data_IF_903562603001
#
_entry.id   IF_903562603001
#
_cell.length_a   1.000
_cell.length_b   1.000
_cell.length_c   1.000
_cell.angle_alpha   90.00
_cell.angle_beta   90.00
_cell.angle_gamma   90.00
#
_symmetry.space_group_name_H-M   'P 1'
#
loop_
_entity.id
_entity.type
_entity.pdbx_description
1 polymer ?
#
# COMPACT_ATOMS: atom_id res chain seq x y z
N UNK A 1 -33.66 6.85 -31.39
CA UNK A 1 -33.35 6.36 -29.85
C UNK A 1 -32.43 5.29 -29.10
N UNK A 2 -31.58 5.35 -28.31
CA UNK A 2 -30.81 4.42 -27.63
C UNK A 2 -30.60 4.84 -26.63
N UNK A 3 -31.35 3.66 -25.76
CA UNK A 3 -31.44 3.92 -24.26
C UNK A 3 -29.77 3.52 -23.78
N UNK A 4 -28.97 4.02 -23.01
CA UNK A 4 -28.02 4.08 -22.28
C UNK A 4 -28.70 3.80 -20.95
N UNK A 5 -28.15 2.31 -20.52
CA UNK A 5 -28.06 1.73 -19.81
C UNK A 5 -26.74 2.27 -18.25
N UNK A 6 -26.87 3.17 -17.31
CA UNK A 6 -25.90 3.17 -16.68
C UNK A 6 -25.89 2.24 -15.41
N UNK A 7 -24.99 1.38 -15.57
CA UNK A 7 -24.62 0.79 -14.74
C UNK A 7 -23.85 1.39 -13.97
N UNK A 8 -25.02 1.52 -12.62
CA UNK A 8 -24.27 1.77 -11.19
C UNK A 8 -23.90 0.43 -10.52
N UNK A 9 -22.47 0.33 -10.41
CA UNK A 9 -21.96 -1.20 -9.52
C UNK A 9 -20.29 0.13 -9.12
N UNK A 10 -20.51 0.68 -8.08
CA UNK A 10 -19.91 0.81 -7.36
C UNK A 10 -20.14 1.22 -5.62
N UNK A 11 -20.40 -0.14 -5.01
CA UNK A 11 -20.89 0.46 -3.96
C UNK A 11 -20.37 0.10 -2.71
N UNK A 12 -18.95 1.29 -2.17
CA UNK A 12 -18.48 2.21 -1.52
C UNK A 12 -17.62 0.79 -0.52
N UNK A 13 -16.23 0.97 -0.59
CA UNK A 13 -15.58 0.63 0.30
C UNK A 13 -15.70 2.48 0.76
N UNK A 14 -15.53 2.31 2.41
CA UNK A 14 -15.66 3.88 2.87
C UNK A 14 -14.27 4.50 2.92
N UNK A 15 -14.29 5.50 2.29
CA UNK A 15 -12.83 6.12 1.57
C UNK A 15 -12.59 6.59 3.28
N UNK A 16 -11.68 6.06 3.67
CA UNK A 16 -10.87 6.14 5.02
C UNK A 16 -9.91 7.14 4.93
N UNK A 17 -10.15 8.44 5.12
CA UNK A 17 -9.23 9.88 5.10
C UNK A 17 -8.07 9.48 5.39
N UNK A 18 -7.08 9.48 4.87
CA UNK A 18 -5.81 9.24 5.40
C UNK A 18 -5.17 10.33 6.09
N UNK A 19 -4.94 9.72 7.26
CA UNK A 19 -4.91 10.14 8.68
C UNK A 19 -3.29 11.04 8.34
N UNK A 20 -3.00 12.27 8.19
CA UNK A 20 -1.84 13.70 7.75
C UNK A 20 -1.47 14.01 9.16
N UNK A 21 -0.34 14.26 9.57
CA UNK A 21 0.06 15.07 10.22
C UNK A 21 -0.45 16.52 9.86
N UNK A 22 -0.56 17.41 10.69
CA UNK A 22 -1.29 18.89 10.41
C UNK A 22 0.01 19.63 9.75
N UNK A 23 1.08 19.73 9.70
CA UNK A 23 1.69 20.19 9.05
C UNK A 23 2.20 19.70 7.99
N UNK A 24 1.67 18.76 7.42
CA UNK A 24 2.10 18.44 6.07
C UNK A 24 0.26 18.84 5.24
N UNK A 25 -0.57 18.83 6.10
CA UNK A 25 -1.79 19.63 5.98
C UNK A 25 -2.14 20.62 5.44
N UNK A 26 -1.15 21.21 6.60
CA UNK A 26 -1.18 23.10 6.06
C UNK A 26 -0.41 23.22 4.92
N UNK A 27 1.14 22.44 5.17
CA UNK A 27 2.21 22.55 4.05
C UNK A 27 1.52 22.38 2.71
N UNK A 28 0.60 21.48 2.18
CA UNK A 28 -0.20 21.33 1.33
C UNK A 28 -0.88 21.77 0.56
N UNK A 29 -1.63 22.62 1.76
CA UNK A 29 -2.90 23.72 1.50
C UNK A 29 -2.48 24.85 1.15
N UNK A 30 -1.08 25.16 1.45
CA UNK A 30 -0.06 26.56 1.50
C UNK A 30 0.86 26.55 0.03
N UNK A 31 0.27 25.40 -0.60
CA UNK A 31 1.62 24.95 -1.60
C UNK A 31 1.62 26.43 -2.87
N UNK A 32 0.42 26.81 -2.76
CA UNK A 32 0.10 27.69 -4.20
C UNK A 32 0.42 29.10 -3.28
N UNK A 33 0.04 29.20 -2.51
CA UNK A 33 0.67 30.57 -1.89
C UNK A 33 2.11 30.96 -1.55
N UNK A 34 3.09 29.65 -1.90
CA UNK A 34 4.28 29.96 -1.65
C UNK A 34 5.11 30.58 -2.57
N UNK A 35 5.65 31.63 -2.41
CA UNK A 35 6.12 32.45 -3.69
C UNK A 35 7.57 31.70 -4.34
N UNK A 36 8.44 30.42 -3.75
CA UNK A 36 9.23 29.90 -3.74
C UNK A 36 8.29 28.42 -5.49
N UNK A 37 7.00 28.32 -5.08
CA UNK A 37 6.71 27.66 -5.93
C UNK A 37 5.85 28.36 -7.14
N UNK A 38 5.96 29.80 -7.51
CA UNK A 38 5.05 30.39 -8.39
C UNK A 38 5.48 30.55 -9.51
N UNK A 39 7.03 29.67 -10.07
CA UNK A 39 7.10 29.40 -11.38
C UNK A 39 6.84 27.73 -12.02
N UNK A 40 6.06 26.81 -10.98
CA UNK A 40 6.00 25.48 -10.86
C UNK A 40 4.57 25.59 -12.33
N UNK A 41 5.15 24.73 -13.01
CA UNK A 41 3.72 24.67 -13.72
C UNK A 41 2.76 23.85 -13.15
N UNK A 42 1.59 23.66 -13.41
CA UNK A 42 0.17 23.59 -13.14
C UNK A 42 0.04 21.92 -13.20
N UNK A 43 0.40 21.32 -14.31
CA UNK A 43 0.62 19.85 -14.73
C UNK A 43 1.65 19.29 -13.38
N UNK A 44 2.39 19.98 -12.77
CA UNK A 44 3.29 19.48 -11.69
C UNK A 44 2.89 19.62 -10.33
N UNK A 45 1.88 20.06 -10.46
CA UNK A 45 1.25 20.38 -8.64
C UNK A 45 1.06 19.26 -7.88
N UNK A 46 -0.12 18.76 -8.72
CA UNK A 46 -0.26 17.01 -8.59
C UNK A 46 0.77 15.85 -8.13
N UNK A 47 2.05 16.13 -9.23
CA UNK A 47 3.32 15.70 -8.60
C UNK A 47 4.12 15.59 -7.24
N UNK A 48 4.03 16.97 -6.95
CA UNK A 48 4.70 18.29 -5.66
C UNK A 48 3.60 17.56 -4.55
N UNK A 49 3.11 17.29 -4.78
CA UNK A 49 1.52 17.37 -3.86
C UNK A 49 1.64 16.01 -2.88
N UNK A 50 2.03 15.13 -4.04
CA UNK A 50 1.93 13.48 -3.28
C UNK A 50 3.48 13.33 -3.07
N UNK A 51 4.34 14.05 -3.71
CA UNK A 51 5.76 13.68 -3.12
C UNK A 51 6.04 15.22 -1.28
N UNK A 52 5.25 15.58 -1.09
CA UNK A 52 5.16 16.40 0.26
C UNK A 52 4.21 15.40 0.87
N UNK A 53 3.02 14.75 0.95
CA UNK A 53 2.38 14.02 1.79
C UNK A 53 3.40 12.22 1.72
N UNK A 54 4.27 11.94 1.10
CA UNK A 54 5.46 11.21 1.57
C UNK A 54 6.74 11.84 2.38
N UNK A 55 6.87 12.68 2.85
CA UNK A 55 7.97 13.58 3.94
C UNK A 55 7.58 12.96 4.94
N UNK A 56 8.24 12.58 6.16
CA UNK A 56 8.19 11.98 7.33
C UNK A 56 8.29 13.43 8.25
N UNK A 57 7.38 13.93 9.11
CA UNK A 57 7.49 14.73 9.78
C UNK A 57 8.47 14.64 11.69
N UNK A 58 8.61 13.42 11.37
CA UNK A 58 9.78 13.02 12.48
C UNK A 58 11.12 13.52 12.11
N UNK A 59 11.34 13.08 10.63
CA UNK A 59 12.71 13.20 9.89
C UNK A 59 12.63 13.41 8.45
N UNK A 60 11.87 15.05 8.42
CA UNK A 60 11.97 16.01 7.14
C UNK A 60 13.03 15.83 6.16
N UNK A 61 14.52 15.33 6.37
CA UNK A 61 15.26 15.49 5.66
C UNK A 61 15.59 14.12 5.02
N UNK A 62 14.93 13.17 5.65
CA UNK A 62 15.25 12.03 5.04
C UNK A 62 14.98 11.01 3.76
N UNK A 63 15.61 10.24 2.80
CA UNK A 63 15.06 9.84 1.95
C UNK A 63 13.30 9.70 1.51
N UNK A 64 13.07 9.80 0.32
CA UNK A 64 11.72 9.39 0.27
C UNK A 64 11.70 8.29 -0.65
N UNK A 65 11.32 7.18 -0.42
CA UNK A 65 11.03 6.31 -1.57
C UNK A 65 9.43 6.52 -2.40
N UNK A 66 9.99 7.35 -3.27
CA UNK A 66 9.02 7.20 -4.29
C UNK A 66 9.41 6.64 -6.02
N UNK A 67 8.88 5.44 -5.82
CA UNK A 67 8.71 4.83 -7.44
C UNK A 67 8.42 5.76 -8.30
N UNK A 68 8.62 6.14 -9.34
CA UNK A 68 8.30 7.01 -10.60
C UNK A 68 6.80 6.58 -10.53
N UNK A 69 6.83 5.30 -11.21
CA UNK A 69 5.34 4.61 -11.54
C UNK A 69 4.28 4.55 -10.43
N UNK A 70 4.74 5.00 -9.05
CA UNK A 70 3.88 5.06 -8.18
C UNK A 70 3.64 6.67 -8.28
N UNK A 71 4.52 7.50 -8.36
CA UNK A 71 4.03 8.79 -7.99
C UNK A 71 3.00 9.11 -9.26
N UNK A 72 3.62 8.38 -10.47
CA UNK A 72 2.19 8.58 -11.63
C UNK A 72 1.04 8.40 -11.90
N UNK A 73 1.40 6.67 -11.27
CA UNK A 73 -0.36 6.35 -10.86
C UNK A 73 -1.02 7.24 -9.30
N UNK A 74 -0.28 7.54 -8.99
CA UNK A 74 -0.93 8.88 -7.38
C UNK A 74 -1.45 10.29 -7.99
N UNK A 75 -0.60 11.03 -9.22
CA UNK A 75 -0.57 11.28 -9.20
C UNK A 75 -1.66 12.06 -10.68
N UNK A 76 -1.87 11.07 -11.29
CA UNK A 76 -2.54 10.65 -12.44
C UNK A 76 -2.02 11.59 -13.90
N UNK A 77 -0.79 11.48 -13.75
CA UNK A 77 0.10 12.06 -14.51
C UNK A 77 1.12 10.49 -15.14
N UNK A 78 1.69 11.09 -16.27
CA UNK A 78 2.48 10.05 -17.13
C UNK A 78 3.99 9.72 -16.14
N UNK A 79 4.51 8.88 -16.68
CA UNK A 79 6.25 8.91 -16.42
C UNK A 79 6.94 9.40 -16.60
N UNK A 80 6.60 10.38 -17.52
CA UNK A 80 7.50 11.24 -18.72
C UNK A 80 7.03 12.72 -17.67
N UNK A 81 5.71 13.26 -17.61
CA UNK A 81 5.78 13.91 -16.93
C UNK A 81 5.98 13.89 -15.38
N UNK A 82 6.27 13.15 -14.36
CA UNK A 82 6.77 13.00 -13.47
C UNK A 82 8.31 13.25 -13.49
N UNK A 83 8.63 12.82 -14.70
CA UNK A 83 10.53 12.89 -15.05
C UNK A 83 10.40 14.44 -14.98
N UNK A 84 9.32 14.86 -15.68
CA UNK A 84 10.02 16.27 -15.86
C UNK A 84 9.48 17.04 -14.58
N UNK A 85 8.37 17.02 -14.37
CA UNK A 85 8.63 17.67 -12.87
C UNK A 85 9.43 17.16 -11.94
N UNK A 86 9.75 16.20 -11.44
CA UNK A 86 10.62 16.60 -10.71
C UNK A 86 12.74 16.89 -11.03
N UNK A 87 12.63 16.64 -12.18
CA UNK A 87 13.52 17.45 -12.84
C UNK A 87 13.51 19.36 -12.72
N UNK A 88 12.29 19.68 -13.13
CA UNK A 88 12.27 21.17 -12.19
C UNK A 88 12.57 21.22 -10.83
N UNK A 89 11.75 20.58 -9.93
CA UNK A 89 12.06 20.10 -8.60
C UNK A 89 13.73 20.19 -8.30
N UNK A 90 14.67 19.50 -9.37
CA UNK A 90 16.08 19.19 -8.62
C UNK A 90 16.66 20.27 -9.45
N UNK A 91 16.45 20.99 -10.71
CA UNK A 91 16.73 22.48 -11.23
C UNK A 91 16.54 23.62 -10.19
N UNK A 92 15.63 23.59 -9.05
CA UNK A 92 15.10 24.05 -8.06
C UNK A 92 15.78 24.38 -6.98
N UNK A 93 16.40 23.13 -6.83
CA UNK A 93 17.33 23.01 -5.58
C UNK A 93 16.44 22.21 -4.77
N UNK A 94 15.18 22.38 -4.99
CA UNK A 94 14.31 21.59 -3.57
C UNK A 94 13.97 20.16 -3.74
N UNK A 95 14.60 19.09 -4.20
CA UNK A 95 15.00 17.64 -3.89
C UNK A 95 16.37 17.67 -4.53
N UNK A 96 17.07 16.81 -3.99
CA UNK A 96 18.47 15.93 -4.42
C UNK A 96 18.32 14.55 -4.53
N UNK A 97 18.56 13.78 -5.62
CA UNK A 97 18.82 12.93 -6.11
C UNK A 97 20.00 11.63 -6.22
N UNK A 98 19.97 10.80 -5.33
CA UNK A 98 20.47 9.74 -5.69
C UNK A 98 20.74 8.85 -6.81
N UNK A 99 21.15 9.61 -8.03
CA UNK A 99 20.88 8.76 -9.53
C UNK A 99 21.91 7.64 -9.28
N UNK A 100 21.80 6.67 -8.36
CA UNK A 100 22.38 5.36 -8.70
C UNK A 100 21.90 4.04 -9.98
N UNK A 101 22.60 4.93 -11.17
CA UNK A 101 23.02 4.53 -12.46
C UNK A 101 23.35 3.08 -12.46
N UNK A 102 22.92 2.09 -11.45
CA UNK A 102 23.20 0.73 -12.29
C UNK A 102 23.39 -0.01 -13.68
N UNK A 103 24.85 0.06 -13.77
CA UNK A 103 25.46 0.12 -15.22
C UNK A 103 24.32 -1.65 -15.57
N UNK A 104 23.30 -0.69 -17.03
CA UNK A 104 22.54 -1.88 -17.34
C UNK A 104 20.85 -2.04 -16.92
N UNK A 105 20.71 -1.47 -16.02
CA UNK A 105 19.47 -1.09 -15.52
C UNK A 105 18.25 -0.26 -16.15
N UNK A 106 17.49 -0.12 -16.85
CA UNK A 106 16.35 0.70 -17.18
C UNK A 106 15.15 1.14 -15.94
N UNK A 107 15.97 1.36 -15.22
CA UNK A 107 15.06 1.37 -13.83
C UNK A 107 15.85 2.10 -12.36
N UNK A 108 16.06 3.79 -12.94
CA UNK A 108 16.48 4.08 -11.22
C UNK A 108 15.66 4.20 -10.17
N UNK A 109 15.71 3.33 -9.53
CA UNK A 109 15.57 3.69 -7.74
C UNK A 109 16.19 4.92 -6.95
N UNK A 110 15.85 6.05 -7.98
CA UNK A 110 15.87 7.60 -6.99
C UNK A 110 15.39 7.75 -5.87
N UNK A 111 16.57 7.81 -5.02
CA UNK A 111 15.84 8.17 -3.51
C UNK A 111 15.74 9.64 -3.54
N UNK A 112 14.99 10.30 -3.46
CA UNK A 112 14.41 11.37 -3.33
C UNK A 112 14.87 12.12 -2.34
N UNK A 113 15.79 13.28 -1.85
CA UNK A 113 16.09 13.59 -0.93
C UNK A 113 15.79 14.95 -0.51
N UNK A 114 14.23 15.61 0.31
CA UNK A 114 13.82 16.79 -0.03
C UNK A 114 15.34 17.70 0.79
N UNK A 115 15.46 19.09 0.21
CA UNK A 115 16.47 20.14 0.57
C UNK A 115 16.03 20.54 1.74
N UNK A 116 16.56 21.14 2.62
CA UNK A 116 16.02 22.70 3.78
C UNK A 116 15.31 23.43 3.16
N UNK A 117 15.86 24.14 1.96
CA UNK A 117 15.21 24.74 1.17
C UNK A 117 13.40 24.53 0.86
N UNK A 118 13.06 22.86 0.41
CA UNK A 118 12.04 22.20 0.72
C UNK A 118 10.87 22.33 1.85
N UNK A 119 11.77 22.08 2.92
CA UNK A 119 11.51 21.45 4.06
C UNK A 119 10.97 23.32 4.93
N UNK A 120 11.91 24.01 4.53
CA UNK A 120 11.59 25.11 5.44
C UNK A 120 10.61 26.35 4.16
N UNK A 121 10.24 25.55 2.90
CA UNK A 121 9.22 26.59 2.08
C UNK A 121 8.04 26.41 2.79
N UNK A 122 7.57 24.67 3.38
CA UNK A 122 6.81 23.83 3.30
C UNK A 122 6.49 24.18 5.40
N UNK A 123 7.05 24.55 5.64
CA UNK A 123 7.14 24.93 7.30
C UNK A 123 7.07 23.93 7.96
N UNK A 124 7.61 22.47 7.09
CA UNK A 124 7.65 21.14 7.89
C UNK A 124 9.13 20.83 8.96
N UNK A 125 8.49 20.93 10.56
CA UNK A 125 9.19 20.98 11.42
C UNK A 125 9.77 22.15 12.34
N UNK A 126 8.95 23.49 11.64
CA UNK A 126 9.02 24.65 12.68
C UNK A 126 8.33 24.63 13.42
N UNK A 127 8.46 24.78 14.57
CA UNK A 127 7.64 25.37 15.53
C UNK A 127 7.53 26.45 15.13
N UNK A 128 6.02 26.78 14.66
CA UNK A 128 5.24 28.27 14.41
C UNK A 128 5.58 29.01 15.78
N UNK A 129 6.05 29.77 16.03
CA UNK A 129 5.94 31.26 17.03
C UNK A 129 5.23 31.98 16.65
N UNK A 130 3.51 31.93 16.49
CA UNK A 130 2.91 32.81 15.65
C UNK A 130 2.92 34.51 16.63
N UNK A 131 4.20 34.70 16.93
CA UNK A 131 3.89 35.79 17.20
C UNK A 131 3.68 36.85 15.61
N UNK A 132 2.75 37.13 15.44
CA UNK A 132 2.08 37.29 14.42
C UNK A 132 2.38 38.96 15.27
N UNK A 133 3.41 39.90 14.84
CA UNK A 133 3.75 41.21 15.09
C UNK A 133 2.72 41.94 14.31
N UNK A 134 1.39 42.34 14.87
CA UNK A 134 0.77 43.38 14.73
C UNK A 134 0.61 44.67 14.69
N UNK A 135 1.62 45.11 13.79
CA UNK A 135 1.73 46.38 13.75
C UNK A 135 1.32 47.03 13.46
N UNK A 136 0.51 48.04 14.96
CA UNK A 136 -0.30 48.86 14.96
C UNK A 136 0.11 49.90 14.15
N UNK A 137 -1.22 50.23 13.45
CA UNK A 137 -1.30 51.38 12.13
C UNK A 137 -1.09 52.81 13.22
N UNK A 138 -0.67 53.85 12.65
CA UNK A 138 -0.59 54.68 13.83
C UNK A 138 -1.75 55.51 14.16
N UNK A 139 -1.30 56.27 14.99
CA UNK A 139 -2.90 56.63 15.48
C UNK A 139 -3.35 58.19 15.48
N UNK A 140 -4.99 58.25 15.63
CA UNK A 140 -5.72 59.46 15.68
C UNK A 140 -6.46 59.52 16.24
N UNK A 141 -6.75 60.94 17.07
CA UNK A 141 -6.59 61.20 18.60
C UNK A 141 -7.57 61.17 19.43
N UNK A 142 -7.23 61.07 21.00
CA UNK A 142 -8.10 61.19 22.02
C UNK A 142 -9.02 61.70 22.11
N UNK A 143 -10.24 61.49 22.75
CA UNK A 143 -11.35 61.99 23.01
C UNK A 143 -11.55 60.84 24.88
N UNK A 144 -11.63 61.96 26.03
CA UNK A 144 -11.98 61.43 27.23
C UNK A 144 -12.70 61.24 27.56
N UNK A 145 -13.41 59.72 28.36
CA UNK A 145 -14.29 59.90 29.74
C UNK A 145 -14.50 58.73 30.10
N UNK A 146 -14.15 58.29 31.98
CA UNK A 146 -14.19 57.34 32.52
C UNK A 146 -15.12 56.32 32.64
N UNK A 147 -14.28 55.38 33.45
CA UNK A 147 -15.08 53.70 33.74
C UNK A 147 -16.33 53.72 34.79
N UNK A 148 -17.15 52.77 35.01
CA UNK A 148 -16.46 51.56 35.55
C UNK A 148 -17.14 50.68 35.55
N UNK A 149 -16.25 49.45 35.96
CA UNK A 149 -16.89 48.10 36.54
C UNK A 149 -17.38 46.99 35.29
N UNK A 150 -16.82 45.45 35.44
CA UNK A 150 -16.20 44.71 36.80
C UNK A 150 -16.04 43.39 36.06
N UNK A 151 -14.84 42.61 37.28
CA UNK A 151 -14.67 41.02 37.05
C UNK A 151 -14.13 40.51 36.28
N UNK A 152 -12.57 40.22 36.71
CA UNK A 152 -12.12 38.97 36.81
C UNK A 152 -12.20 38.62 38.33
N UNK A 153 -11.70 37.56 38.59
CA UNK A 153 -11.13 36.30 38.44
C UNK A 153 -11.70 34.94 38.04
N UNK A 154 -11.27 33.88 37.96
CA UNK A 154 -10.17 33.12 38.35
C UNK A 154 -9.36 31.73 37.64
N UNK A 155 -8.33 31.96 37.88
CA UNK A 155 -7.80 30.14 37.63
C UNK A 155 -8.34 29.22 38.08
N UNK A 156 -8.15 28.38 38.02
CA UNK A 156 -8.54 26.52 38.74
C UNK A 156 -7.22 26.14 37.97
N UNK A 157 -6.06 25.75 39.08
CA UNK A 157 -5.06 24.66 39.09
C UNK A 157 -5.37 23.37 38.45
N UNK A 158 -4.37 22.76 37.86
CA UNK A 158 -4.26 22.24 37.54
C UNK A 158 -2.97 21.33 38.44
N UNK A 159 -2.95 20.37 39.60
CA UNK A 159 -1.96 19.97 39.90
C UNK A 159 -1.57 18.64 40.17
N UNK A 160 -0.89 17.84 40.75
CA UNK A 160 -0.74 16.28 40.70
C UNK A 160 0.17 16.06 39.11
N UNK A 161 1.62 16.32 39.62
CA UNK A 161 3.14 15.43 39.00
C UNK A 161 3.64 14.26 39.33
N UNK A 162 3.58 12.90 38.68
CA UNK A 162 4.34 11.78 39.47
C UNK A 162 5.23 11.48 38.02
N UNK A 163 6.85 11.22 38.60
CA UNK A 163 6.93 10.20 37.52
C UNK A 163 7.97 9.60 38.31
N UNK A 164 8.35 8.35 37.82
CA UNK A 164 8.81 7.24 38.13
C UNK A 164 8.61 5.96 37.21
N UNK A 165 9.69 5.69 36.31
CA UNK A 165 10.89 4.38 36.33
C UNK A 165 10.76 3.38 37.48
N UNK A 166 10.48 2.08 36.77
CA UNK A 166 10.86 0.94 37.83
C UNK A 166 10.06 0.30 38.62
N UNK A 167 9.24 -0.82 37.61
CA UNK A 167 9.18 -2.02 38.48
C UNK A 167 10.06 -2.75 36.68
N UNK A 168 11.03 -4.14 37.34
CA UNK A 168 11.57 -4.89 36.82
C UNK A 168 11.14 -6.17 36.58
N UNK A 169 11.47 -7.55 36.12
CA UNK A 169 11.48 -8.83 36.34
C UNK A 169 10.22 -9.47 36.80
N UNK A 170 9.42 -10.01 36.01
CA UNK A 170 9.49 -11.61 36.02
C UNK A 170 8.91 -12.27 34.62
N UNK A 171 9.18 -13.17 33.78
CA UNK A 171 9.63 -14.48 34.19
C UNK A 171 10.95 -14.56 33.41
N UNK A 172 11.99 -15.98 33.55
CA UNK A 172 13.10 -16.43 33.22
C UNK A 172 13.06 -17.64 32.95
N UNK A 173 13.13 -18.56 32.07
CA UNK A 173 13.84 -20.21 31.88
C UNK A 173 12.87 -20.99 32.41
N UNK A 174 12.22 -22.20 31.58
CA UNK A 174 12.02 -23.54 31.85
C UNK A 174 13.16 -23.94 30.65
N UNK A 175 13.92 -24.88 30.63
CA UNK A 175 15.01 -25.35 28.89
C UNK A 175 15.05 -26.67 29.87
N UNK A 176 15.53 -27.95 29.17
CA UNK A 176 16.01 -29.28 29.24
C UNK A 176 15.27 -29.70 28.26
N UNK A 177 16.57 -30.19 27.76
CA UNK A 177 17.34 -31.24 27.25
C UNK A 177 16.24 -32.44 25.73
N UNK A 178 16.74 -32.08 24.47
CA UNK A 178 17.17 -33.23 23.87
C UNK A 178 16.66 -34.79 23.68
N UNK A 179 16.63 -35.56 22.74
CA UNK A 179 17.41 -36.09 21.99
C UNK A 179 17.29 -36.26 19.84
N UNK A 180 18.28 -35.34 19.68
CA UNK A 180 18.89 -35.89 18.49
C UNK A 180 18.46 -36.99 17.65
N UNK A 181 17.37 -36.76 16.76
CA UNK A 181 17.44 -37.67 15.69
C UNK A 181 17.32 -36.64 13.81
N UNK A 182 18.36 -36.86 13.53
CA UNK A 182 19.09 -37.02 11.66
C UNK A 182 18.10 -36.48 11.11
N UNK A 183 19.07 -36.07 9.72
CA UNK A 183 18.53 -36.12 8.15
C UNK A 183 17.96 -34.16 8.08
N UNK A 184 18.45 -33.37 7.44
CA UNK A 184 17.69 -32.57 7.12
C UNK A 184 16.96 -32.78 5.03
N UNK A 185 15.83 -32.18 5.63
CA UNK A 185 15.18 -32.38 4.35
C UNK A 185 14.53 -31.37 3.33
N UNK A 186 15.90 -30.51 2.95
CA UNK A 186 15.51 -29.58 2.05
C UNK A 186 13.84 -29.49 1.04
N UNK A 187 12.90 -29.08 1.51
CA UNK A 187 11.69 -29.20 1.17
C UNK A 187 11.16 -29.24 -0.27
N UNK A 188 12.01 -29.55 -1.30
CA UNK A 188 11.66 -29.43 -2.95
C UNK A 188 9.99 -29.24 -2.70
N UNK A 189 10.05 -28.39 -3.96
CA UNK A 189 8.47 -27.81 -3.93
C UNK A 189 8.21 -28.69 -5.42
N UNK A 190 6.44 -29.47 -5.62
CA UNK A 190 6.09 -30.39 -6.06
C UNK A 190 6.64 -30.68 -7.65
N UNK A 191 6.53 -32.01 -8.37
CA UNK A 191 6.90 -32.32 -9.08
C UNK A 191 6.24 -31.82 -10.30
N UNK A 192 6.88 -31.09 -11.15
CA UNK A 192 6.03 -30.34 -12.20
C UNK A 192 6.09 -31.57 -13.28
N UNK A 193 4.92 -31.98 -13.90
CA UNK A 193 5.21 -33.73 -14.43
C UNK A 193 6.09 -33.20 -15.88
N UNK A 194 6.61 -34.17 -16.17
CA UNK A 194 7.79 -34.02 -16.76
C UNK A 194 7.25 -35.29 -18.42
N UNK A 195 6.97 -34.23 -19.71
CA UNK A 195 6.49 -34.85 -20.86
C UNK A 195 8.01 -34.96 -21.71
N UNK A 196 7.76 -36.13 -22.67
CA UNK A 196 8.70 -36.36 -23.21
C UNK A 196 8.71 -35.73 -24.43
N UNK A 197 9.70 -34.61 -25.17
CA UNK A 197 9.34 -34.52 -26.81
C UNK A 197 10.77 -34.69 -27.51
N UNK A 198 11.11 -34.91 -28.50
CA UNK A 198 11.77 -35.48 -29.76
C UNK A 198 12.69 -35.92 -29.03
N UNK A 199 12.64 -37.23 -27.73
CA UNK A 199 13.62 -38.04 -27.24
C UNK A 199 13.82 -37.56 -25.93
N UNK A 200 13.57 -35.64 -25.67
CA UNK A 200 14.18 -35.82 -24.32
C UNK A 200 12.96 -35.17 -23.43
N UNK A 201 13.56 -35.04 -22.01
CA UNK A 201 12.58 -34.81 -21.32
C UNK A 201 12.49 -33.51 -20.91
N UNK A 202 11.90 -32.71 -20.81
CA UNK A 202 11.10 -31.39 -20.09
C UNK A 202 9.80 -31.48 -19.56
N UNK A 203 10.01 -30.44 -18.59
CA UNK A 203 8.51 -29.78 -17.68
C UNK A 203 7.70 -30.02 -18.66
N UNK A 204 6.99 -30.31 -18.38
CA UNK A 204 5.15 -30.00 -18.99
C UNK A 204 4.40 -28.54 -19.34
N UNK A 205 4.96 -27.88 -18.71
CA UNK A 205 4.81 -25.99 -18.81
C UNK A 205 5.52 -25.88 -19.56
N UNK A 206 6.36 -26.22 -20.15
CA UNK A 206 7.08 -25.37 -21.30
C UNK A 206 7.14 -26.58 -22.56
N UNK A 207 6.40 -27.39 -22.36
CA UNK A 207 5.75 -28.35 -23.58
C UNK A 207 5.02 -27.70 -24.95
N UNK A 208 4.34 -26.53 -24.77
CA UNK A 208 3.59 -26.09 -25.47
C UNK A 208 4.69 -25.12 -26.29
N UNK A 209 5.57 -24.63 -25.79
CA UNK A 209 6.53 -23.75 -26.45
C UNK A 209 6.90 -24.65 -27.74
N UNK A 210 7.48 -25.99 -27.67
CA UNK A 210 7.43 -26.81 -28.95
C UNK A 210 6.45 -26.90 -29.58
N UNK A 211 5.39 -27.47 -28.85
CA UNK A 211 3.98 -28.46 -29.57
C UNK A 211 3.23 -26.91 -30.39
N UNK A 212 3.20 -25.23 -30.11
CA UNK A 212 2.47 -24.28 -30.72
C UNK A 212 3.23 -22.91 -31.10
N UNK A 213 4.28 -23.24 -30.56
CA UNK A 213 5.33 -22.21 -31.06
C UNK A 213 6.77 -22.85 -31.94
N UNK A 214 6.82 -23.48 -32.28
CA UNK A 214 7.51 -23.69 -33.28
C UNK A 214 9.21 -23.84 -32.13
N UNK A 215 9.23 -23.74 -31.09
CA UNK A 215 10.92 -23.50 -30.52
C UNK A 215 11.70 -24.92 -30.41
N UNK A 216 12.38 -25.38 -30.76
CA UNK A 216 13.34 -26.69 -30.57
C UNK A 216 13.50 -26.70 -29.29
N UNK A 217 13.44 -28.21 -29.17
CA UNK A 217 13.23 -28.36 -27.53
C UNK A 217 15.10 -28.17 -27.25
N UNK A 218 15.99 -28.12 -28.07
CA UNK A 218 17.75 -28.10 -28.13
C UNK A 218 17.64 -26.41 -27.36
N UNK A 219 17.20 -25.81 -27.70
CA UNK A 219 16.81 -24.10 -27.26
C UNK A 219 16.41 -23.87 -26.17
N UNK A 220 15.18 -24.60 -25.56
CA UNK A 220 14.54 -24.60 -24.28
C UNK A 220 15.41 -25.37 -23.21
N UNK A 221 16.58 -26.12 -23.42
CA UNK A 221 17.48 -27.34 -22.54
C UNK A 221 18.68 -25.78 -22.44
N UNK A 222 19.22 -25.23 -23.36
CA UNK A 222 19.70 -23.98 -23.03
C UNK A 222 19.24 -22.67 -22.15
N UNK A 223 17.77 -22.32 -22.83
CA UNK A 223 17.38 -21.54 -21.51
C UNK A 223 17.27 -21.40 -20.47
N UNK A 224 17.32 -23.43 -19.91
CA UNK A 224 16.97 -23.75 -19.02
C UNK A 224 18.42 -23.52 -17.95
N UNK A 225 19.54 -24.59 -18.56
CA UNK A 225 20.45 -23.86 -18.58
C UNK A 225 21.29 -22.47 -17.60
N UNK A 226 20.64 -21.32 -19.04
CA UNK A 226 20.44 -19.96 -18.37
C UNK A 226 20.19 -19.40 -17.43
N UNK A 227 19.06 -19.95 -17.24
CA UNK A 227 18.21 -19.70 -15.77
C UNK A 227 18.80 -20.18 -14.75
N UNK A 228 19.40 -21.39 -14.83
CA UNK A 228 19.57 -21.87 -13.57
C UNK A 228 21.49 -21.22 -13.36
N UNK A 229 22.11 -20.73 -13.91
CA UNK A 229 23.18 -19.79 -14.00
C UNK A 229 22.83 -18.27 -12.87
N UNK A 230 21.33 -18.17 -13.93
CA UNK A 230 20.65 -16.69 -12.99
C UNK A 230 20.18 -17.02 -11.73
N UNK A 231 20.48 -18.00 -11.31
CA UNK A 231 19.45 -19.01 -9.98
C UNK A 231 17.80 -18.85 -10.40
N UNK A 232 17.30 -18.47 -11.44
CA UNK A 232 16.26 -18.48 -11.46
C UNK A 232 15.69 -19.82 -12.03
N UNK A 233 14.17 -20.54 -12.26
CA UNK A 233 13.70 -21.12 -12.64
C UNK A 233 12.91 -20.68 -14.34
N UNK A 234 13.48 -21.44 -15.44
CA UNK A 234 12.41 -20.54 -16.59
C UNK A 234 11.40 -20.57 -16.80
N UNK A 235 10.44 -22.31 -15.67
CA UNK A 235 9.12 -22.00 -15.70
C UNK A 235 8.40 -20.73 -15.37
N UNK A 236 8.99 -19.97 -14.00
CA UNK A 236 8.36 -19.03 -13.30
C UNK A 236 8.73 -17.48 -14.50
N UNK A 237 9.94 -17.55 -15.13
CA UNK A 237 9.80 -16.58 -15.93
C UNK A 237 8.56 -16.42 -17.08
N UNK A 238 8.80 -17.66 -17.39
CA UNK A 238 7.41 -18.36 -18.38
C UNK A 238 6.31 -18.03 -17.91
N UNK A 239 5.80 -17.92 -17.07
CA UNK A 239 4.67 -18.11 -16.45
C UNK A 239 4.06 -16.55 -16.22
N UNK A 240 5.14 -15.80 -15.70
CA UNK A 240 4.93 -14.59 -15.13
C UNK A 240 5.11 -13.33 -16.34
N UNK A 241 5.67 -13.62 -17.89
CA UNK A 241 6.21 -13.32 -19.41
C UNK A 241 4.87 -13.80 -20.30
N UNK A 242 3.48 -14.47 -20.35
CA UNK A 242 3.18 -15.21 -20.57
C UNK A 242 1.93 -14.19 -21.79
N UNK A 243 2.26 -13.26 -21.52
CA UNK A 243 0.82 -11.99 -22.68
C UNK A 243 2.55 -11.83 -23.46
N UNK A 244 3.37 -11.39 -23.41
CA UNK A 244 4.37 -10.77 -24.22
C UNK A 244 4.80 -11.89 -24.94
N UNK A 245 4.91 -13.00 -24.60
CA UNK A 245 5.26 -14.47 -25.55
C UNK A 245 4.24 -15.06 -26.21
N UNK A 246 2.74 -14.68 -26.23
CA UNK A 246 1.57 -14.93 -26.58
C UNK A 246 1.97 -14.61 -28.35
N UNK A 247 2.48 -13.77 -28.61
CA UNK A 247 2.77 -12.95 -30.02
C UNK A 247 3.68 -13.84 -31.08
N UNK A 248 4.97 -14.36 -30.04
CA UNK A 248 6.19 -14.75 -30.17
C UNK A 248 6.42 -16.33 -30.85
N UNK A 249 7.12 -16.35 -31.62
CA UNK A 249 7.37 -17.86 -32.13
C UNK A 249 8.53 -18.28 -32.31
N UNK A 250 9.40 -19.53 -32.90
CA UNK A 250 10.71 -19.99 -32.94
C UNK A 250 11.73 -19.05 -32.03
N UNK A 251 12.22 -18.57 -32.83
CA UNK A 251 13.69 -17.73 -33.01
C UNK A 251 13.51 -16.63 -31.67
N UNK A 252 12.34 -15.83 -32.12
CA UNK A 252 12.04 -14.35 -31.55
C UNK A 252 12.14 -15.03 -30.04
N UNK A 253 10.75 -16.12 -29.99
CA UNK A 253 10.59 -16.21 -28.88
C UNK A 253 12.01 -16.52 -28.10
N UNK A 254 13.06 -17.60 -28.81
CA UNK A 254 14.00 -17.94 -27.85
C UNK A 254 14.93 -16.51 -27.17
N UNK A 255 14.79 -15.47 -28.13
CA UNK A 255 16.06 -14.48 -28.23
C UNK A 255 15.25 -13.42 -27.06
N UNK A 256 14.02 -13.46 -26.77
CA UNK A 256 13.29 -12.72 -25.71
C UNK A 256 12.98 -13.30 -24.81
N UNK A 257 13.06 -14.38 -24.66
CA UNK A 257 13.44 -15.41 -23.11
C UNK A 257 15.04 -15.32 -22.67
N UNK A 258 16.10 -15.40 -23.30
CA UNK A 258 17.27 -14.90 -23.47
C UNK A 258 17.40 -13.82 -22.42
N UNK A 259 16.80 -12.26 -23.23
CA UNK A 259 16.81 -10.96 -22.85
C UNK A 259 16.08 -11.01 -21.70
N UNK A 260 15.01 -11.61 -21.01
CA UNK A 260 14.19 -12.06 -19.75
C UNK A 260 15.03 -12.42 -18.71
N UNK A 261 15.88 -13.86 -19.05
CA UNK A 261 16.68 -13.90 -18.14
C UNK A 261 18.00 -13.35 -17.57
N UNK A 262 18.53 -12.45 -18.67
CA UNK A 262 19.50 -11.59 -18.71
C UNK A 262 19.27 -10.33 -18.06
N UNK A 263 17.81 -9.97 -17.60
CA UNK A 263 17.28 -8.80 -16.69
C UNK A 263 17.74 -9.53 -15.12
N UNK A 264 18.39 -8.43 -14.72
CA UNK A 264 18.57 -8.80 -13.13
C UNK A 264 17.22 -8.21 -12.76
N UNK A 265 16.60 -9.20 -11.97
CA UNK A 265 15.32 -9.25 -11.81
C UNK A 265 14.66 -10.76 -10.93
N UNK A 266 14.75 -10.62 -9.68
CA UNK A 266 13.95 -11.77 -9.11
C UNK A 266 12.60 -12.61 -9.27
N UNK A 267 12.50 -13.39 -10.26
CA UNK A 267 11.71 -13.95 -10.98
C UNK A 267 10.90 -14.86 -9.97
N UNK A 268 11.75 -15.19 -8.98
CA UNK A 268 10.94 -16.19 -8.45
C UNK A 268 10.27 -15.85 -7.32
N UNK A 269 11.15 -14.25 -6.87
CA UNK A 269 10.28 -13.48 -5.64
C UNK A 269 8.78 -13.03 -6.32
N UNK A 270 9.09 -12.44 -7.79
CA UNK A 270 7.81 -12.10 -8.46
C UNK A 270 6.54 -13.45 -8.70
N UNK A 271 7.04 -14.31 -9.14
CA UNK A 271 6.09 -15.31 -8.92
C UNK A 271 5.47 -15.75 -7.65
N UNK A 272 5.71 -15.77 -6.75
CA UNK A 272 5.62 -15.98 -5.23
C UNK A 272 4.67 -14.77 -4.70
N UNK A 273 4.82 -13.26 -4.92
CA UNK A 273 4.32 -12.34 -5.03
C UNK A 273 2.20 -12.60 -6.01
N UNK A 274 3.01 -12.57 -6.92
CA UNK A 274 1.66 -12.97 -7.82
C UNK A 274 0.61 -14.47 -7.52
N UNK A 275 1.15 -15.09 -7.38
CA UNK A 275 0.80 -16.56 -6.67
C UNK A 275 -0.17 -16.24 -5.29
N UNK A 276 0.71 -15.49 -4.39
CA UNK A 276 -0.12 -15.18 -3.37
C UNK A 276 -1.52 -13.87 -3.48
N UNK A 277 -0.91 -12.86 -4.31
CA UNK A 277 -2.02 -12.14 -4.68
C UNK A 277 -3.04 -12.92 -5.33
N UNK A 278 -3.22 -13.31 -6.25
CA UNK A 278 -4.28 -14.18 -6.77
C UNK A 278 -4.92 -15.45 -5.27
N UNK A 279 -4.32 -15.95 -4.56
CA UNK A 279 -4.65 -16.74 -3.36
C UNK A 279 -5.69 -16.01 -2.73
N UNK A 280 -4.97 -14.31 -2.31
CA UNK A 280 -5.79 -13.50 -1.42
C UNK A 280 -6.92 -13.09 -2.52
N UNK A 281 -6.58 -12.70 -3.44
CA UNK A 281 -7.90 -12.62 -4.15
C UNK A 281 -9.14 -13.50 -4.42
N UNK A 282 -8.86 -15.07 -4.17
CA UNK A 282 -9.65 -16.06 -4.20
C UNK A 282 -10.14 -16.06 -3.35
N UNK A 283 -9.58 -15.88 -2.32
CA UNK A 283 -10.03 -16.27 -0.74
C UNK A 283 -11.29 -15.31 -0.61
N UNK A 284 -10.58 -13.88 -1.01
CA UNK A 284 -11.81 -12.60 -0.60
C UNK A 284 -12.90 -12.83 -1.58
N UNK A 285 -12.91 -13.56 -2.78
CA UNK A 285 -14.17 -14.40 -3.75
C UNK A 285 -15.26 -15.11 -3.04
N UNK A 286 -14.15 -16.16 -2.43
CA UNK A 286 -15.10 -17.07 -1.59
C UNK A 286 -15.73 -16.45 -0.42
N UNK A 287 -15.10 -15.64 0.49
CA UNK A 287 -15.10 -15.32 1.08
C UNK A 287 -16.78 -14.24 1.32
N UNK A 288 -16.61 -13.70 -0.03
CA UNK A 288 -17.83 -12.27 -0.21
C UNK A 288 -19.05 -12.90 -0.79
N UNK A 289 -19.06 -14.31 -1.49
CA UNK A 289 -19.78 -15.05 -2.23
C UNK A 289 -20.43 -15.93 -1.09
N UNK A 290 -19.91 -16.33 0.48
CA UNK A 290 -20.10 -17.17 1.54
C UNK A 290 -20.96 -15.98 2.24
N UNK A 291 -20.49 -14.71 2.75
CA UNK A 291 -21.07 -13.90 3.46
C UNK A 291 -22.72 -13.21 2.71
N UNK A 292 -22.33 -12.95 1.30
CA UNK A 292 -23.77 -12.95 0.84
C UNK A 292 -24.58 -13.51 0.44
N UNK A 293 -24.51 -15.03 0.80
CA UNK A 293 -25.03 -16.19 1.01
C UNK A 293 -26.07 -16.24 2.23
N UNK A 294 -25.08 -16.09 3.19
CA UNK A 294 -25.52 -15.53 4.92
C UNK A 294 -26.52 -14.10 5.34
N UNK A 295 -26.23 -13.63 4.67
CA UNK A 295 -27.07 -12.58 4.37
C UNK A 295 -28.82 -12.65 4.14
N UNK A 296 -28.69 -13.32 3.24
CA UNK A 296 -30.12 -13.46 2.43
C UNK A 296 -30.54 -14.91 3.90
N UNK A 297 -29.62 -15.68 3.71
CA UNK A 297 -30.42 -17.31 5.02
C UNK A 297 -30.92 -16.19 5.80
N UNK A 298 -29.94 -15.53 6.67
CA UNK A 298 -29.89 -14.60 8.11
C UNK A 298 -31.00 -13.67 8.70
N UNK A 299 -31.09 -13.03 6.92
CA UNK A 299 -32.33 -11.86 7.26
C UNK A 299 -33.13 -11.69 8.19
N UNK A 300 -33.37 -10.55 9.24
CA UNK A 300 -34.05 -10.89 10.47
C UNK A 300 -33.88 -11.27 11.64
N UNK A 301 -32.75 -12.46 11.22
CA UNK A 301 -32.68 -13.29 12.77
C UNK A 301 -31.96 -12.53 13.44
N UNK A 302 -31.88 -12.57 14.76
CA UNK A 302 -31.25 -12.14 15.58
C UNK A 302 -30.44 -13.24 16.45
N UNK A 303 -28.90 -12.40 16.86
CA UNK A 303 -27.73 -13.42 17.48
C UNK A 303 -27.44 -13.03 18.76
N UNK A 304 -26.93 -13.67 19.98
CA UNK A 304 -27.01 -13.24 20.86
C UNK A 304 -25.53 -14.06 21.19
N UNK A 305 -24.98 -13.33 22.15
CA UNK A 305 -23.09 -13.51 22.32
C UNK A 305 -23.58 -14.86 23.30
N UNK A 306 -22.77 -15.58 23.56
CA UNK A 306 -22.76 -16.45 24.47
C UNK A 306 -22.33 -15.89 26.48
N UNK A 307 -22.08 -14.70 26.44
CA UNK A 307 -22.32 -13.92 27.72
C UNK A 307 -24.11 -13.35 28.13
N UNK A 308 -24.73 -13.28 26.22
CA UNK A 308 -25.16 -12.57 26.69
C UNK A 308 -25.90 -10.87 26.89
N UNK A 309 -24.41 -10.35 26.92
CA UNK A 309 -24.39 -8.89 27.16
C UNK A 309 -24.61 -8.41 25.74
N UNK A 310 -24.58 -9.15 24.46
CA UNK A 310 -24.30 -8.03 23.02
C UNK A 310 -25.64 -9.17 22.21
N UNK A 311 -26.80 -8.52 21.64
CA UNK A 311 -27.56 -8.74 20.48
C UNK A 311 -27.13 -8.02 19.21
N UNK A 312 -27.12 -8.80 18.07
CA UNK A 312 -26.83 -8.22 16.75
C UNK A 312 -28.36 -8.68 16.17
N UNK A 313 -28.70 -7.90 15.64
CA UNK A 313 -29.50 -7.77 14.66
C UNK A 313 -29.27 -8.03 13.20
N UNK A 314 -29.51 -9.17 11.93
CA UNK A 314 -29.03 -8.80 10.80
C UNK A 314 -30.34 -8.17 9.87
N UNK A 315 -29.59 -7.15 9.37
CA UNK A 315 -30.55 -6.75 8.57
C UNK A 315 -30.53 -6.90 6.66
N UNK A 316 -31.68 -6.66 6.02
CA UNK A 316 -31.80 -7.40 4.52
C UNK A 316 -30.90 -6.50 3.75
N UNK A 317 -30.07 -5.29 4.16
CA UNK A 317 -29.40 -4.79 3.82
C UNK A 317 -27.47 -5.25 3.83
N UNK A 318 -27.35 -6.32 4.21
CA UNK A 318 -26.54 -6.72 4.88
C UNK A 318 -25.73 -6.43 6.18
N UNK A 319 -26.36 -5.65 6.58
CA UNK A 319 -25.78 -4.69 7.76
C UNK A 319 -26.20 -5.56 9.13
N UNK A 320 -25.31 -5.57 10.15
CA UNK A 320 -25.64 -6.11 11.42
C UNK A 320 -25.33 -4.92 12.48
N UNK A 321 -26.65 -4.73 13.74
CA UNK A 321 -26.81 -3.61 14.08
C UNK A 321 -26.46 -4.27 15.35
N UNK A 322 -25.96 -3.47 16.26
CA UNK A 322 -25.99 -4.07 17.90
C UNK A 322 -26.98 -3.57 18.71
N UNK A 323 -27.93 -4.17 19.38
CA UNK A 323 -29.20 -3.61 20.49
C UNK A 323 -28.76 -2.63 21.12
N UNK A 324 -29.07 -1.64 21.17
CA UNK A 324 -28.88 -0.73 22.22
C UNK A 324 -27.46 0.46 22.30
N UNK A 325 -26.77 0.25 20.65
CA UNK A 325 -25.56 0.69 20.39
C UNK A 325 -26.02 1.74 18.71
N UNK A 326 -25.89 3.04 18.88
CA UNK A 326 -25.80 3.87 17.47
C UNK A 326 -24.49 3.04 16.45
N UNK A 327 -24.63 1.87 16.68
CA UNK A 327 -23.06 0.84 15.95
C UNK A 327 -23.90 0.25 14.78
N UNK A 328 -23.86 0.36 13.63
CA UNK A 328 -23.68 -0.33 12.49
C UNK A 328 -22.50 -0.98 11.71
N UNK A 329 -22.27 -2.02 11.35
CA UNK A 329 -21.37 -2.35 10.47
C UNK A 329 -21.61 -3.57 9.44
N UNK A 330 -21.36 -3.50 7.99
CA UNK A 330 -21.33 -4.55 7.24
C UNK A 330 -21.26 -6.07 7.76
N UNK A 331 -21.95 -7.24 7.48
CA UNK A 331 -21.64 -8.83 7.77
C UNK A 331 -20.19 -8.47 7.83
N UNK A 332 -18.97 -8.75 8.40
CA UNK A 332 -17.78 -9.20 8.03
C UNK A 332 -17.31 -11.49 8.13
N UNK A 333 -16.84 -11.50 7.62
CA UNK A 333 -16.05 -12.95 7.80
C UNK A 333 -16.09 -13.33 9.35
N UNK A 334 -15.47 -12.90 10.20
CA UNK A 334 -15.64 -12.69 11.20
C UNK A 334 -16.90 -13.22 12.00
N UNK A 335 -17.94 -12.62 12.04
CA UNK A 335 -19.24 -12.53 12.28
C UNK A 335 -20.09 -14.13 11.90
N UNK A 336 -19.77 -14.06 10.64
CA UNK A 336 -20.28 -15.37 9.78
C UNK A 336 -19.74 -16.50 10.78
N UNK A 337 -17.98 -16.76 10.68
CA UNK A 337 -17.32 -17.88 11.39
C UNK A 337 -18.32 -17.79 12.80
N UNK A 338 -18.47 -16.22 13.60
CA UNK A 338 -18.52 -16.34 15.12
C UNK A 338 -19.98 -17.03 15.02
N UNK A 339 -20.63 -17.23 14.12
CA UNK A 339 -21.93 -17.82 14.19
C UNK A 339 -22.26 -19.51 13.85
N UNK A 340 -21.26 -19.77 12.42
CA UNK A 340 -20.95 -21.08 12.54
C UNK A 340 -20.37 -21.60 13.63
N UNK A 341 -19.54 -21.36 14.28
CA UNK A 341 -18.98 -21.98 15.37
C UNK A 341 -19.56 -21.79 16.68
N UNK A 342 -20.87 -21.16 16.75
CA UNK A 342 -21.62 -21.13 17.85
C UNK A 342 -21.34 -20.06 18.87
N UNK A 343 -20.34 -19.49 18.84
CA UNK A 343 -20.37 -18.47 19.80
C UNK A 343 -21.18 -17.04 19.57
N UNK A 344 -21.66 -16.86 18.82
CA UNK A 344 -22.94 -16.55 18.18
C UNK A 344 -24.14 -17.43 18.29
N UNK A 345 -25.31 -17.41 19.33
CA UNK A 345 -26.28 -18.41 19.45
C UNK A 345 -27.36 -17.65 18.56
N UNK A 346 -28.08 -18.13 17.69
CA UNK A 346 -29.74 -17.53 17.07
C UNK A 346 -30.75 -17.70 18.31
N UNK A 347 -31.26 -16.13 18.30
CA UNK A 347 -32.17 -16.46 19.26
C UNK A 347 -33.62 -16.36 18.24
N UNK A 348 -34.53 -17.44 19.48
CA UNK A 348 -36.18 -17.43 19.01
C UNK A 348 -36.62 -16.04 18.90
N UNK A 349 -36.93 -15.82 17.77
CA UNK A 349 -38.12 -14.79 17.57
C UNK A 349 -39.10 -14.62 18.71
#
# INVERSE_FOLDING_TARGET
MNHLTLNAETAGAAAQMPAYPLSILIGCAALDEIDAFFDLPDGYWRVLARLVKKISVATPSQAIFARRETLARESGKSVETVGRALRWLEDHEFITREQKARAGLRGSEARIHPTKKLIDALGIGQRRNATRTYTPEAPLPAANDPTPELSTPSAVKNDGSISAKQVHSLLKKEQSDEPRASAGQKTKPAPSKSVVIDGKVIPADLGWMVKDRGMRVTGILKLMRLARNAKHRLSDIVALSWEALKPLRGNALFAYLCKLIMQDKDWTWLRKRNDKDAEDETKRQQDAELIARKVIEWQGHRYVSRDQQRIWIVESSGMIVLHGANASRRMDRAFVDAVMEGNLRRMAA
#
